data_IF_288894327895
#
_entry.id   IF_288894327895
#
_cell.length_a   1.000
_cell.length_b   1.000
_cell.length_c   1.000
_cell.angle_alpha   90.00
_cell.angle_beta   90.00
_cell.angle_gamma   90.00
#
_symmetry.space_group_name_H-M   'P 1'
#
loop_
_entity.id
_entity.type
_entity.pdbx_description
1 polymer ?
#
# COMPACT_ATOMS: atom_id res chain seq x y z
N UNK A 1 2.43 -12.25 22.02
CA UNK A 1 2.95 -11.94 21.46
C UNK A 1 3.39 -10.49 20.93
N UNK A 2 4.51 -9.90 20.71
CA UNK A 2 4.64 -8.26 21.15
C UNK A 2 4.38 -7.80 19.73
N UNK A 3 4.31 -8.46 18.36
CA UNK A 3 4.21 -8.13 16.56
C UNK A 3 2.70 -8.71 16.48
N UNK A 4 1.92 -7.83 15.93
CA UNK A 4 0.84 -7.70 15.46
C UNK A 4 1.01 -7.27 13.64
N UNK A 5 0.06 -7.82 12.66
CA UNK A 5 0.32 -7.77 11.38
C UNK A 5 -0.61 -6.47 11.16
N UNK A 6 -0.56 -6.04 10.40
CA UNK A 6 -1.26 -4.60 9.96
C UNK A 6 -2.61 -4.58 9.97
N UNK A 7 -3.04 -5.90 9.11
CA UNK A 7 -4.65 -6.32 8.79
C UNK A 7 -5.27 -7.02 10.80
N UNK A 8 -4.27 -7.32 11.42
CA UNK A 8 -4.78 -7.72 13.09
C UNK A 8 -5.07 -6.42 13.50
N UNK A 9 -4.25 -5.40 13.52
CA UNK A 9 -4.27 -4.26 14.36
C UNK A 9 -5.25 -3.04 13.95
N UNK A 10 -5.33 -3.24 12.09
CA UNK A 10 -6.51 -2.71 11.65
C UNK A 10 -8.69 -2.97 12.60
N UNK A 11 -8.21 -4.30 12.99
CA UNK A 11 -9.49 -5.44 13.03
C UNK A 11 -9.84 -5.02 14.38
N UNK A 12 -8.33 -5.17 15.27
CA UNK A 12 -8.48 -4.48 16.54
C UNK A 12 -8.92 -2.96 16.91
N UNK A 13 -8.90 -2.28 16.10
CA UNK A 13 -8.73 -0.92 16.26
C UNK A 13 -10.02 -0.35 16.13
N UNK A 14 -10.96 -1.34 15.11
CA UNK A 14 -12.30 -1.23 14.48
C UNK A 14 -13.27 -1.18 15.33
N UNK A 15 -12.73 -2.43 16.07
CA UNK A 15 -13.59 -3.46 17.32
C UNK A 15 -13.65 -2.64 18.30
N UNK A 16 -12.66 -2.00 18.81
CA UNK A 16 -12.69 -1.16 20.03
C UNK A 16 -13.21 0.38 19.73
N UNK A 17 -12.90 1.19 18.65
CA UNK A 17 -13.19 2.68 18.65
C UNK A 17 -13.89 2.77 17.11
N UNK A 18 -14.51 2.48 16.55
CA UNK A 18 -15.54 1.99 15.66
C UNK A 18 -15.18 1.91 14.03
N UNK A 19 -15.84 1.81 12.93
CA UNK A 19 -14.79 2.00 11.81
C UNK A 19 -14.71 3.33 11.33
N UNK A 20 -15.18 4.01 11.62
CA UNK A 20 -15.63 5.81 10.96
C UNK A 20 -14.01 6.01 11.58
N UNK A 21 -14.03 6.20 12.73
CA UNK A 21 -12.61 6.69 13.27
C UNK A 21 -11.31 6.33 12.48
N UNK A 22 -11.32 4.47 12.15
CA UNK A 22 -10.39 3.71 11.80
C UNK A 22 -9.90 4.10 10.21
N UNK A 23 -11.43 4.69 9.53
CA UNK A 23 -10.99 5.03 8.19
C UNK A 23 -10.29 6.42 8.60
N UNK A 24 -10.47 7.22 9.02
CA UNK A 24 -10.31 8.32 9.34
C UNK A 24 -8.77 8.19 9.61
N UNK A 25 -8.30 7.39 10.85
CA UNK A 25 -6.85 7.13 11.06
C UNK A 25 -6.34 6.45 10.22
N UNK A 26 -6.54 5.64 8.99
CA UNK A 26 -5.88 5.35 7.66
C UNK A 26 -5.61 6.22 6.98
N UNK A 27 -7.00 6.99 6.64
CA UNK A 27 -6.26 7.94 5.51
C UNK A 27 -5.80 9.19 5.94
N UNK A 28 -5.61 9.32 7.37
CA UNK A 28 -4.23 10.26 7.90
C UNK A 28 -2.71 9.96 7.54
N UNK A 29 -2.81 8.52 7.86
CA UNK A 29 -1.43 8.00 7.92
C UNK A 29 -1.09 7.88 6.25
N UNK A 30 -2.11 7.56 4.92
CA UNK A 30 -1.76 7.38 3.97
C UNK A 30 -1.64 8.88 3.42
N UNK A 31 -2.05 10.17 3.42
CA UNK A 31 -1.54 11.46 3.94
C UNK A 31 -0.25 11.74 4.31
N UNK A 32 0.31 10.99 5.67
CA UNK A 32 1.09 11.12 5.98
C UNK A 32 2.61 10.72 5.04
N UNK A 33 2.47 9.66 4.01
CA UNK A 33 3.27 8.66 3.00
C UNK A 33 3.16 10.03 1.97
N UNK A 34 1.72 10.42 1.38
CA UNK A 34 2.24 11.20 0.19
C UNK A 34 2.34 12.57 0.54
N UNK A 35 2.36 12.99 1.43
CA UNK A 35 3.00 14.22 1.65
C UNK A 35 4.19 14.32 2.70
N UNK A 36 5.13 13.87 2.76
CA UNK A 36 6.52 13.07 3.15
C UNK A 36 7.12 13.46 1.60
N UNK A 37 6.61 12.29 1.06
CA UNK A 37 7.17 12.20 -0.80
C UNK A 37 7.37 13.48 -1.22
N UNK A 38 6.15 14.47 -1.52
CA UNK A 38 5.45 15.02 -1.97
C UNK A 38 6.44 16.54 -1.40
N UNK A 39 7.16 16.70 -0.50
CA UNK A 39 7.92 17.58 0.34
C UNK A 39 9.38 17.74 -0.27
N UNK A 40 9.93 15.89 -0.40
CA UNK A 40 11.51 16.13 -1.17
C UNK A 40 11.42 15.36 -2.62
N UNK A 41 10.14 15.73 -3.40
CA UNK A 41 10.06 15.48 -4.69
C UNK A 41 10.97 16.50 -5.65
N UNK A 42 11.59 17.87 -5.25
CA UNK A 42 12.54 18.86 -6.11
C UNK A 42 13.91 18.04 -6.08
N UNK A 43 14.15 17.38 -5.03
CA UNK A 43 15.24 17.00 -4.55
C UNK A 43 15.74 15.58 -5.13
N UNK A 44 14.66 14.83 -5.45
CA UNK A 44 14.63 13.58 -5.56
C UNK A 44 15.44 13.01 -7.16
N UNK A 45 16.70 12.52 -7.02
CA UNK A 45 16.87 11.97 -8.19
C UNK A 45 16.25 10.81 -9.24
N UNK A 46 15.16 11.47 -10.35
CA UNK A 46 14.47 10.72 -10.85
C UNK A 46 15.18 9.92 -12.12
N UNK A 47 15.98 8.58 -11.75
CA UNK A 47 16.55 7.37 -12.85
C UNK A 47 15.54 6.44 -12.74
N UNK A 48 14.38 6.04 -14.20
CA UNK A 48 13.96 5.52 -15.07
C UNK A 48 14.04 3.96 -14.18
N UNK A 49 15.69 4.16 -13.86
CA UNK A 49 16.23 2.12 -13.86
C UNK A 49 16.17 2.32 -12.51
N UNK A 50 15.79 3.19 -11.60
CA UNK A 50 16.19 2.88 -10.31
C UNK A 50 14.84 2.85 -9.19
N UNK A 51 14.38 2.31 -8.19
CA UNK A 51 13.97 2.07 -7.50
C UNK A 51 14.13 2.08 -5.90
N UNK A 52 13.45 2.28 -4.80
CA UNK A 52 13.51 2.77 -3.54
C UNK A 52 12.26 1.98 -2.66
N UNK A 53 12.54 1.37 -1.62
CA UNK A 53 11.69 1.13 -0.76
C UNK A 53 11.83 1.49 0.66
N UNK A 54 10.95 2.39 0.97
CA UNK A 54 11.35 2.99 2.07
C UNK A 54 9.87 2.10 3.45
N UNK A 55 10.19 2.38 4.20
CA UNK A 55 9.82 1.96 5.69
C UNK A 55 9.59 3.07 7.31
N UNK A 56 8.04 3.10 6.88
CA UNK A 56 7.57 4.30 7.44
C UNK A 56 7.19 3.89 9.27
N UNK A 57 7.88 4.44 10.10
CA UNK A 57 7.98 4.36 11.43
C UNK A 57 7.04 5.63 11.49
N UNK A 58 5.41 4.94 12.30
CA UNK A 58 4.13 5.78 12.64
C UNK A 58 3.70 5.21 13.91
N UNK A 59 3.97 6.50 14.60
CA UNK A 59 3.17 6.29 16.59
C UNK A 59 2.03 6.83 16.61
N UNK A 60 1.23 6.10 17.08
CA UNK A 60 -0.40 6.55 17.27
C UNK A 60 -0.27 7.39 18.54
N UNK A 61 -1.43 8.30 18.79
CA UNK A 61 -1.16 8.89 20.13
C UNK A 61 -2.69 8.17 20.64
N UNK A 62 -3.11 8.33 21.69
CA UNK A 62 -4.35 8.50 22.86
C UNK A 62 -5.72 9.15 21.93
N UNK A 63 -5.74 9.68 21.10
CA UNK A 63 -6.28 10.25 20.03
C UNK A 63 -6.63 9.62 18.78
N UNK A 64 -5.67 8.69 18.29
CA UNK A 64 -5.44 7.96 17.06
C UNK A 64 -5.41 9.17 16.49
N UNK A 65 -4.43 10.06 16.65
CA UNK A 65 -3.65 10.60 15.35
C UNK A 65 -2.01 10.55 15.13
N UNK A 66 -2.13 9.28 14.01
CA UNK A 66 -0.72 9.21 13.30
C UNK A 66 0.04 10.76 13.09
N UNK A 67 1.52 10.08 14.15
CA UNK A 67 2.60 10.66 13.81
C UNK A 67 3.80 9.88 13.36
N UNK A 68 4.26 11.00 12.36
CA UNK A 68 5.59 9.88 11.66
C UNK A 68 6.79 10.66 12.50
N UNK A 69 7.81 9.43 13.15
CA UNK A 69 8.59 9.35 13.63
C UNK A 69 9.91 9.74 12.75
N UNK A 70 10.16 8.67 11.93
CA UNK A 70 10.90 8.45 10.89
C UNK A 70 11.06 8.14 9.41
N UNK A 71 11.80 8.00 8.56
CA UNK A 71 11.53 7.44 7.10
C UNK A 71 12.86 6.58 7.13
N UNK A 72 12.89 5.72 6.32
CA UNK A 72 14.18 4.86 6.67
C UNK A 72 14.74 3.89 5.15
N UNK A 73 15.12 4.80 4.63
CA UNK A 73 15.70 4.44 3.22
C UNK A 73 16.19 2.93 3.12
N UNK A 74 16.34 1.92 4.51
CA UNK A 74 16.79 0.23 3.93
C UNK A 74 16.14 -0.19 5.44
N UNK A 75 15.12 -0.50 5.21
CA UNK A 75 13.85 -1.42 6.35
C UNK A 75 15.01 -2.41 7.04
N UNK A 76 14.47 -3.05 7.99
CA UNK A 76 15.59 -4.41 8.27
C UNK A 76 14.42 -5.51 7.78
N UNK A 77 15.53 -6.62 6.66
CA UNK A 77 14.98 -7.53 6.47
C UNK A 77 15.15 -8.96 6.93
N UNK A 78 15.75 -8.41 8.12
CA UNK A 78 16.46 -9.98 8.72
C UNK A 78 15.20 -10.56 9.66
N UNK A 79 14.57 -11.65 9.42
CA UNK A 79 13.13 -12.43 9.99
C UNK A 79 14.17 -12.38 11.43
N UNK A 80 13.46 -12.69 12.36
CA UNK A 80 12.83 -12.75 13.84
C UNK A 80 11.96 -13.82 14.29
N UNK A 81 10.93 -14.36 13.35
CA UNK A 81 10.36 -15.29 13.35
C UNK A 81 9.28 -15.57 12.08
N UNK A 82 9.21 -16.60 12.15
CA UNK A 82 8.50 -16.93 10.59
C UNK A 82 7.43 -16.39 10.19
N UNK A 83 7.01 -15.52 10.79
CA UNK A 83 5.99 -14.75 10.40
C UNK A 83 6.10 -13.64 9.83
N UNK A 84 7.48 -13.10 10.40
CA UNK A 84 8.29 -12.08 10.39
C UNK A 84 8.69 -12.18 8.65
N UNK A 85 9.67 -13.64 8.79
CA UNK A 85 10.29 -14.18 7.43
C UNK A 85 9.25 -14.12 6.46
N UNK A 86 7.82 -14.83 6.16
CA UNK A 86 7.13 -14.84 5.56
C UNK A 86 6.32 -13.89 4.79
N UNK A 87 6.86 -12.46 5.70
CA UNK A 87 5.87 -10.94 5.21
C UNK A 87 6.55 -10.79 5.05
N UNK A 88 8.31 -10.39 5.28
CA UNK A 88 9.43 -9.79 4.47
C UNK A 88 9.29 -10.38 3.18
N UNK A 89 9.32 -12.16 3.44
CA UNK A 89 9.04 -12.57 1.78
C UNK A 89 8.38 -12.26 0.83
N UNK A 90 7.34 -11.85 1.22
CA UNK A 90 6.06 -11.68 0.60
C UNK A 90 6.22 -10.19 0.04
N UNK A 91 6.71 -9.59 0.82
CA UNK A 91 7.12 -7.96 0.67
C UNK A 91 8.43 -7.67 -0.58
N UNK A 92 9.20 -8.63 -0.64
CA UNK A 92 9.97 -8.59 -1.68
C UNK A 92 9.65 -9.22 -3.16
N UNK A 93 8.94 -10.83 -2.82
CA UNK A 93 8.26 -10.98 -4.12
C UNK A 93 7.11 -10.05 -4.48
N UNK A 94 6.52 -9.66 -4.21
CA UNK A 94 5.52 -7.83 -4.68
C UNK A 94 6.31 -6.95 -5.50
N UNK A 95 7.42 -6.47 -4.68
CA UNK A 95 8.24 -5.44 -5.17
C UNK A 95 8.90 -5.88 -6.17
N UNK A 96 9.31 -6.94 -6.53
CA UNK A 96 9.62 -7.30 -7.86
C UNK A 96 8.52 -7.82 -8.93
N UNK A 97 7.30 -8.40 -8.31
CA UNK A 97 6.61 -8.17 -9.51
C UNK A 97 6.10 -6.40 -10.12
N UNK A 98 6.39 -5.76 -9.12
CA UNK A 98 6.03 -4.21 -9.49
C UNK A 98 6.98 -3.83 -10.03
N UNK A 99 8.30 -4.12 -10.09
CA UNK A 99 9.86 -3.96 -11.06
C UNK A 99 8.99 -4.20 -12.29
N UNK A 100 8.74 -5.03 -12.66
CA UNK A 100 8.14 -5.96 -13.50
C UNK A 100 9.53 -6.56 -14.95
N UNK A 101 10.47 -7.38 -14.48
CA UNK A 101 11.40 -7.27 -15.25
C UNK A 101 11.40 -7.98 -16.25
N UNK A 102 10.18 -8.88 -16.09
CA UNK A 102 9.94 -9.96 -17.47
C UNK A 102 8.33 -8.49 -18.76
N UNK A 103 7.87 -7.65 -18.39
CA UNK A 103 7.37 -6.83 -18.96
C UNK A 103 5.86 -7.28 -18.96
N UNK A 104 5.33 -8.02 -18.51
CA UNK A 104 4.21 -8.37 -18.17
C UNK A 104 2.90 -7.44 -17.86
N UNK A 105 3.69 -6.74 -17.07
CA UNK A 105 2.42 -5.46 -16.72
C UNK A 105 1.72 -4.36 -18.30
N UNK A 106 1.08 -3.78 -17.89
CA UNK A 106 0.63 -2.55 -19.26
C UNK A 106 0.85 -1.37 -18.88
N UNK A 107 1.16 -0.92 -17.73
CA UNK A 107 1.38 0.02 -16.83
C UNK A 107 -0.10 0.86 -16.40
N UNK A 108 -0.91 0.39 -16.06
CA UNK A 108 -2.20 1.15 -16.41
C UNK A 108 -2.66 0.02 -14.54
N UNK A 109 -1.85 -0.48 -14.08
CA UNK A 109 -2.08 -1.49 -12.95
C UNK A 109 -2.18 -0.51 -11.69
N UNK A 110 -3.38 -0.51 -11.44
CA UNK A 110 -3.73 0.44 -9.75
C UNK A 110 -3.10 -0.68 -8.73
N UNK A 111 -2.81 -1.86 -9.06
CA UNK A 111 -2.58 -2.58 -7.99
C UNK A 111 -1.48 -4.10 -8.41
N UNK A 112 -0.79 -3.84 -7.53
CA UNK A 112 -0.04 -5.14 -8.19
C UNK A 112 0.49 -5.85 -6.98
N UNK A 113 0.00 -7.04 -6.33
CA UNK A 113 -0.06 -8.14 -5.45
C UNK A 113 -0.38 -7.41 -4.34
N UNK A 114 0.59 -7.34 -3.26
CA UNK A 114 0.60 -6.15 -1.95
C UNK A 114 0.64 -4.84 -2.04
N UNK A 115 0.96 -4.26 -3.47
CA UNK A 115 1.39 -2.79 -3.46
C UNK A 115 -0.22 -2.21 -4.09
N UNK A 116 -0.51 -0.87 -3.61
CA UNK A 116 -1.48 0.14 -3.90
C UNK A 116 -0.88 1.07 -4.38
N UNK A 117 -1.03 1.16 -5.81
CA UNK A 117 -0.75 2.68 -6.63
C UNK A 117 -1.56 3.54 -6.02
N UNK A 118 -0.90 4.88 -5.22
CA UNK A 118 -1.58 5.93 -4.63
C UNK A 118 -1.39 7.05 -5.17
N UNK A 119 -0.10 7.40 -6.07
CA UNK A 119 -0.13 8.69 -6.36
C UNK A 119 1.17 8.62 -8.15
N UNK A 120 0.29 9.23 -9.12
CA UNK A 120 0.73 8.95 -10.81
C UNK A 120 0.68 10.50 -10.97
N UNK A 121 1.21 11.43 -10.97
CA UNK A 121 1.27 13.03 -11.50
C UNK A 121 -0.05 13.22 -11.03
N UNK A 122 -0.21 12.61 -9.55
CA UNK A 122 -1.92 13.34 -9.09
C UNK A 122 -2.54 11.71 -7.63
N UNK A 123 -3.37 12.16 -7.55
CA UNK A 123 -3.82 11.21 -6.90
C UNK A 123 -4.64 9.81 -7.75
N UNK A 124 -4.38 8.90 -7.12
CA UNK A 124 -5.26 7.54 -7.84
C UNK A 124 -6.69 7.13 -7.12
N UNK A 125 -7.40 7.45 -7.40
CA UNK A 125 -8.53 6.94 -7.05
C UNK A 125 -9.25 5.56 -7.12
N UNK A 126 -9.98 4.95 -6.26
CA UNK A 126 -10.88 3.67 -6.37
C UNK A 126 -11.83 4.08 -7.80
N UNK A 127 -11.90 2.93 -8.92
CA UNK A 127 -13.07 3.08 -9.38
C UNK A 127 -14.39 2.11 -8.82
N UNK A 128 -15.21 3.37 -7.50
CA UNK A 128 -16.29 2.71 -7.16
C UNK A 128 -17.55 2.85 -7.65
N UNK A 129 -17.82 1.92 -8.92
CA UNK A 129 -19.10 2.31 -9.15
C UNK A 129 -20.68 1.88 -8.31
N UNK A 130 -20.43 2.80 -7.82
CA UNK A 130 -22.02 3.33 -6.28
C UNK A 130 -23.30 3.53 -7.96
N UNK A 131 -23.72 2.69 -8.25
CA UNK A 131 -24.92 3.00 -8.70
C UNK A 131 -25.91 3.13 -7.52
N UNK A 132 -26.58 4.24 -7.81
CA UNK A 132 -27.24 4.72 -6.61
C UNK A 132 -26.39 6.17 -5.58
N UNK A 133 -26.31 7.43 -6.19
CA UNK A 133 -26.29 8.48 -5.73
C UNK A 133 -26.39 9.29 -6.05
N UNK A 134 -26.98 10.36 -6.45
CA UNK A 134 -27.17 11.29 -7.26
C UNK A 134 -26.10 12.69 -6.60
N UNK A 135 -25.07 12.72 -6.97
CA UNK A 135 -24.12 14.03 -7.45
C UNK A 135 -23.02 14.28 -6.41
N UNK A 136 -22.71 13.20 -5.61
CA UNK A 136 -21.27 13.12 -4.54
C UNK A 136 -20.80 12.31 -5.19
N UNK A 137 -19.54 12.49 -5.98
CA UNK A 137 -18.15 11.61 -6.60
C UNK A 137 -17.36 11.28 -4.94
N UNK A 138 -17.53 10.36 -4.44
CA UNK A 138 -17.14 9.95 -3.43
C UNK A 138 -15.50 9.61 -3.38
N UNK A 139 -14.79 10.58 -3.90
CA UNK A 139 -13.25 10.00 -4.54
C UNK A 139 -12.24 9.63 -3.29
N UNK A 140 -12.75 8.07 -3.47
CA UNK A 140 -12.08 6.64 -2.31
C UNK A 140 -10.68 6.76 -2.59
N UNK A 141 -9.45 6.97 -1.96
CA UNK A 141 -7.81 6.95 -2.12
C UNK A 141 -7.97 5.29 -2.45
N UNK A 142 -6.98 4.74 -3.73
CA UNK A 142 -6.68 3.77 -4.35
C UNK A 142 -5.90 3.23 -2.90
N UNK A 143 -6.08 2.30 -1.85
CA UNK A 143 -5.36 2.45 -0.64
C UNK A 143 -5.87 1.16 0.18
N UNK A 144 -5.36 -0.50 0.07
CA UNK A 144 -6.19 -1.06 1.25
C UNK A 144 -5.09 -1.30 2.31
N UNK A 145 -4.42 -0.48 2.84
CA UNK A 145 -3.54 -0.59 3.79
C UNK A 145 -4.35 -1.11 5.27
N UNK A 146 -3.89 -2.26 5.38
CA UNK A 146 -4.48 -2.60 6.73
C UNK A 146 -5.68 -3.42 6.42
N UNK A 147 -6.05 -3.59 5.31
CA UNK A 147 -7.14 -4.08 4.65
C UNK A 147 -7.29 -5.75 4.66
N UNK A 148 -7.90 -6.66 4.37
CA UNK A 148 -8.08 -8.03 3.63
C UNK A 148 -7.74 -8.24 2.41
N UNK A 149 -6.47 -8.51 2.03
CA UNK A 149 -5.76 -8.31 0.75
C UNK A 149 -6.03 -9.69 -0.17
N UNK A 150 -6.87 -9.53 -1.15
CA UNK A 150 -6.89 -10.72 -1.78
C UNK A 150 -5.64 -11.20 -2.99
N UNK A 151 -4.23 -11.10 -2.47
CA UNK A 151 -3.45 -11.02 -3.07
C UNK A 151 -2.99 -12.16 -3.99
N UNK A 152 -3.41 -13.19 -3.72
CA UNK A 152 -3.08 -14.98 -4.01
C UNK A 152 -4.12 -15.01 -5.63
N UNK A 153 -5.21 -13.99 -5.27
CA UNK A 153 -6.31 -14.25 -6.04
C UNK A 153 -5.84 -13.21 -7.17
N UNK A 154 -5.36 -11.91 -6.94
CA UNK A 154 -5.13 -10.72 -8.15
C UNK A 154 -3.25 -11.15 -8.81
N UNK A 155 -2.72 -11.49 -7.93
CA UNK A 155 -1.12 -12.14 -8.76
C UNK A 155 -1.67 -13.32 -9.77
N UNK A 156 -2.74 -14.33 -9.46
CA UNK A 156 -3.08 -15.08 -10.48
C UNK A 156 -3.60 -14.50 -10.96
N UNK A 157 -4.40 -13.43 -11.27
CA UNK A 157 -5.21 -13.15 -12.51
C UNK A 157 -3.99 -12.66 -13.37
N UNK A 158 -2.88 -11.47 -13.12
CA UNK A 158 -2.31 -10.89 -13.42
C UNK A 158 -1.26 -12.01 -14.36
N UNK A 159 -1.11 -12.93 -13.98
CA UNK A 159 0.00 -14.07 -14.43
C UNK A 159 -0.79 -15.21 -15.53
N UNK A 160 -2.18 -14.94 -15.85
CA UNK A 160 -3.05 -15.47 -16.35
C UNK A 160 -3.13 -14.55 -17.99
N UNK A 161 -3.05 -13.23 -17.61
CA UNK A 161 -3.30 -12.49 -18.92
C UNK A 161 -1.66 -12.51 -19.21
N UNK A 162 -0.56 -12.15 -19.33
CA UNK A 162 0.36 -12.40 -19.24
C UNK A 162 0.33 -13.34 -20.52
N UNK A 163 0.46 -15.09 -20.29
CA UNK A 163 0.02 -15.56 -20.85
C UNK A 163 -0.71 -15.34 -22.41
N UNK A 164 -1.76 -14.61 -22.40
CA UNK A 164 -2.11 -14.63 -23.81
C UNK A 164 -1.74 -13.90 -24.82
N UNK A 165 -0.33 -12.98 -24.00
CA UNK A 165 0.19 -11.43 -25.15
C UNK A 165 1.53 -12.37 -25.45
N UNK A 166 1.82 -13.90 -25.64
CA UNK A 166 2.57 -14.44 -26.29
C UNK A 166 2.15 -15.50 -27.54
N UNK A 167 1.16 -14.43 -28.32
CA UNK A 167 0.87 -15.28 -29.55
C UNK A 167 1.49 -14.37 -30.83
#
# INVERSE_FOLDING_TARGET
GCKWQLQKLRRYLTAKHGAETVETLFRDIDNIFIRSLQSVQKVFINDKHCFELYGYDILLDEDLKPWLIEVNASPSLTASSQEDYEMKYRLLEDTLNVVDMEGRLSGREKRVGGYDLMWNDGPVYREDFSLDSLGSTCFTANTHLGCVNDRKKHLGQLKAFSGQKRA
#
